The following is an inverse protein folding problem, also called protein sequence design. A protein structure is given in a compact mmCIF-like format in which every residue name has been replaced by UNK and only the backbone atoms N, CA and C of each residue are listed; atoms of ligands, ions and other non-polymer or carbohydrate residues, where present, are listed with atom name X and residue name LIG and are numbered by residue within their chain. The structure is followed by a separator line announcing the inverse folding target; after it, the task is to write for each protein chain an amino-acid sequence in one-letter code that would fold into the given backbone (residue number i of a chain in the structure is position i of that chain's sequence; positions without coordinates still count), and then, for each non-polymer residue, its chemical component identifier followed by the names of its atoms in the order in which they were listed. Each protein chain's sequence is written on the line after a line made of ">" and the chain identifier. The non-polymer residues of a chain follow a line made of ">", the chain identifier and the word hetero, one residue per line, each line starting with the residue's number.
data_IF_257042907120
#
_entry.id   IF_257042907120
#
_cell.length_a   1.000
_cell.length_b   1.000
_cell.length_c   1.000
_cell.angle_alpha   90.00
_cell.angle_beta   90.00
_cell.angle_gamma   90.00
#
_symmetry.space_group_name_H-M   'P 1'
#
loop_
_entity.id
_entity.type
_entity.pdbx_description
1 polymer ?
#
# COMPACT_ATOMS: atom_id res chain seq x y z
N UNK A 1 21.46 -17.22 1.01
CA UNK A 1 21.39 -16.33 1.74
C UNK A 1 19.97 -16.43 1.97
N UNK A 2 19.52 -16.00 3.03
CA UNK A 2 18.05 -16.41 3.75
C UNK A 2 17.03 -15.38 2.69
N UNK A 3 16.13 -15.75 1.90
CA UNK A 3 15.64 -14.62 1.36
C UNK A 3 14.57 -14.06 2.35
N UNK A 4 14.51 -12.97 2.81
CA UNK A 4 13.96 -12.04 4.16
C UNK A 4 12.59 -11.95 3.43
N UNK A 5 11.36 -12.42 3.66
CA UNK A 5 9.36 -12.22 3.16
C UNK A 5 9.88 -10.69 3.55
N UNK A 6 9.20 -9.97 2.42
CA UNK A 6 8.74 -8.45 2.51
C UNK A 6 7.52 -8.26 2.79
N UNK A 7 6.79 -7.86 4.08
CA UNK A 7 5.59 -7.39 3.98
C UNK A 7 5.50 -5.59 3.75
N UNK A 8 4.61 -5.19 2.56
CA UNK A 8 4.69 -4.21 2.26
C UNK A 8 2.80 -3.81 2.54
N UNK A 9 3.04 -2.88 2.77
CA UNK A 9 1.73 -2.14 3.77
C UNK A 9 1.45 -0.68 2.87
N UNK A 10 0.24 -0.99 2.05
CA UNK A 10 -0.90 0.18 1.42
C UNK A 10 -1.96 0.82 2.04
N UNK A 11 -2.00 1.64 2.26
CA UNK A 11 -3.40 2.22 2.69
C UNK A 11 -3.48 2.97 1.23
N UNK A 12 -5.23 3.23 1.13
CA UNK A 12 -5.97 3.34 0.29
C UNK A 12 -7.42 3.87 0.69
N UNK A 13 -8.39 5.00 -0.51
CA UNK A 13 -9.57 5.29 -0.12
C UNK A 13 -10.20 3.78 -0.89
N UNK A 14 -11.65 4.04 -0.77
CA UNK A 14 -12.44 3.28 -1.37
C UNK A 14 -12.43 3.09 -3.17
N UNK A 15 -11.55 4.45 -3.58
CA UNK A 15 -11.53 4.75 -5.23
C UNK A 15 -10.43 4.00 -5.08
N UNK A 16 -9.05 3.62 -4.86
CA UNK A 16 -8.09 3.06 -4.84
C UNK A 16 -7.05 3.92 -4.86
N UNK A 17 -7.03 5.48 -4.22
CA UNK A 17 -6.20 6.37 -4.37
C UNK A 17 -5.56 5.70 -3.42
N UNK A 18 -4.04 6.00 -3.60
CA UNK A 18 -2.97 5.31 -2.28
C UNK A 18 -2.49 6.60 -1.89
N UNK A 19 -2.67 6.15 0.02
CA UNK A 19 -2.37 7.67 0.39
C UNK A 19 -0.80 7.38 1.10
N UNK A 20 -0.37 6.02 1.35
CA UNK A 20 1.09 5.69 1.76
C UNK A 20 1.35 4.19 1.64
N UNK A 21 2.52 4.16 1.52
CA UNK A 21 3.30 2.93 0.70
C UNK A 21 4.47 2.65 1.87
N UNK A 22 4.82 1.38 2.90
CA UNK A 22 5.42 1.44 3.50
C UNK A 22 5.97 -0.08 3.47
N UNK A 23 6.76 -0.51 3.85
CA UNK A 23 7.54 -2.38 4.19
C UNK A 23 8.12 -2.36 5.40
N UNK A 24 8.41 -3.79 6.09
CA UNK A 24 8.61 -4.30 7.25
C UNK A 24 9.26 -5.83 6.48
N UNK A 25 10.02 -6.44 7.54
CA UNK A 25 10.45 -7.56 7.46
C UNK A 25 8.98 -8.46 7.62
N UNK A 26 8.78 -9.54 6.88
CA UNK A 26 7.42 -10.34 6.82
C UNK A 26 7.01 -10.69 7.65
N UNK A 27 7.57 -10.81 8.93
CA UNK A 27 7.34 -11.64 10.50
C UNK A 27 6.49 -10.52 11.13
N UNK A 28 6.58 -9.26 10.36
CA UNK A 28 6.20 -8.48 11.26
C UNK A 28 4.24 -8.37 11.31
N UNK A 29 4.28 -8.20 12.40
CA UNK A 29 2.40 -8.01 12.33
C UNK A 29 1.82 -6.80 11.87
N UNK A 30 1.04 -6.78 11.23
CA UNK A 30 0.19 -5.56 10.14
C UNK A 30 0.06 -4.29 11.18
N UNK A 31 -0.88 -4.40 12.30
CA UNK A 31 -1.41 -3.55 13.23
C UNK A 31 -0.25 -2.95 13.82
N UNK A 32 0.85 -3.75 14.37
CA UNK A 32 1.99 -3.31 15.20
C UNK A 32 3.21 -1.76 14.61
N UNK A 33 2.79 -2.46 12.88
CA UNK A 33 3.62 -1.49 11.77
C UNK A 33 2.86 -0.77 11.59
N UNK A 34 1.67 -0.44 11.70
CA UNK A 34 0.50 0.50 11.25
C UNK A 34 0.34 2.07 12.75
N UNK A 35 0.58 1.20 13.88
CA UNK A 35 0.86 2.01 14.89
C UNK A 35 2.08 2.99 14.81
N UNK A 36 3.63 1.96 14.59
CA UNK A 36 4.38 2.39 14.20
C UNK A 36 4.62 3.48 13.39
N UNK A 37 3.96 3.49 12.41
CA UNK A 37 3.92 4.42 11.06
C UNK A 37 3.57 5.62 11.60
N UNK A 38 2.53 5.73 12.39
CA UNK A 38 1.24 6.74 13.00
C UNK A 38 2.27 7.27 13.32
N UNK A 39 2.81 6.81 14.61
CA UNK A 39 3.88 7.49 15.61
C UNK A 39 4.79 8.42 14.93
N UNK A 40 5.50 8.20 13.83
CA UNK A 40 6.44 9.45 12.91
C UNK A 40 5.73 9.54 11.28
N UNK A 41 4.70 9.40 10.81
CA UNK A 41 4.09 10.13 9.65
C UNK A 41 3.11 11.12 10.10
N UNK A 42 3.09 12.07 10.56
CA UNK A 42 2.18 13.33 10.29
C UNK A 42 1.04 13.34 9.03
N UNK A 43 1.43 13.02 7.97
CA UNK A 43 0.96 12.91 6.40
C UNK A 43 -0.09 12.12 6.58
N UNK A 44 0.39 10.99 7.00
CA UNK A 44 -0.72 9.75 7.36
C UNK A 44 -1.84 9.99 8.38
N UNK A 45 -1.77 10.79 8.88
CA UNK A 45 -2.62 10.58 10.38
C UNK A 45 -3.56 11.44 9.67
N UNK A 46 -2.85 13.18 9.47
CA UNK A 46 -4.16 13.84 8.18
C UNK A 46 -4.88 13.10 7.52
N UNK A 47 -4.08 12.19 6.44
CA UNK A 47 -4.76 11.23 5.65
C UNK A 47 -6.13 9.96 5.85
N UNK A 48 -5.67 9.89 7.23
CA UNK A 48 -6.72 9.04 8.04
C UNK A 48 -8.07 10.06 8.39
N UNK A 49 -7.48 10.86 9.10
CA UNK A 49 -8.62 11.83 9.38
C UNK A 49 -9.50 12.70 8.52
N UNK A 50 -8.92 12.88 7.17
CA UNK A 50 -9.73 13.55 6.26
C UNK A 50 -10.46 12.51 5.05
N UNK A 51 -10.03 11.33 5.35
CA UNK A 51 -10.30 10.40 4.40
C UNK A 51 -10.57 8.87 5.03
N UNK A 52 -11.73 8.40 4.65
CA UNK A 52 -11.95 7.00 5.14
C UNK A 52 -10.83 6.08 4.57
N UNK A 53 -10.13 5.03 5.18
CA UNK A 53 -8.98 4.62 4.47
C UNK A 53 -9.50 3.01 4.74
N UNK A 54 -9.05 2.56 3.60
CA UNK A 54 -9.48 1.19 3.70
C UNK A 54 -8.30 0.11 3.47
N UNK A 55 -8.32 -0.88 4.23
CA UNK A 55 -6.90 -1.89 4.43
C UNK A 55 -7.42 -3.35 3.89
N UNK A 56 -6.05 -4.24 3.12
CA UNK A 56 -6.57 -5.75 3.44
C UNK A 56 -7.18 -6.43 4.87
N UNK A 57 -7.37 -7.47 4.76
CA UNK A 57 -7.63 -8.34 6.38
C UNK A 57 -6.78 -8.43 7.33
N UNK A 58 -5.41 -8.25 6.96
CA UNK A 58 -4.55 -7.83 8.08
C UNK A 58 -4.16 -6.51 8.69
N UNK A 59 -5.31 -5.95 8.67
CA UNK A 59 -5.57 -4.75 9.38
C UNK A 59 -7.37 -4.65 10.40
N UNK A 60 -7.49 -6.42 10.45
CA UNK A 60 -8.67 -6.30 10.86
C UNK A 60 -8.03 -5.66 12.76
N UNK A 61 -9.22 -5.08 13.36
CA UNK A 61 -9.36 -4.81 14.52
C UNK A 61 -8.50 -3.35 15.15
N UNK A 62 -8.23 -2.83 13.38
CA UNK A 62 -7.75 -1.07 13.34
C UNK A 62 -9.20 -0.30 13.60
N UNK A 63 -8.98 0.32 14.61
CA UNK A 63 -9.90 1.83 14.50
C UNK A 63 -10.44 2.96 13.86
N UNK A 64 -8.81 2.88 12.52
CA UNK A 64 -8.91 3.82 12.03
C UNK A 64 -8.31 3.33 10.38
N UNK A 65 -9.00 2.11 10.23
CA UNK A 65 -8.47 1.53 8.51
C UNK A 65 -9.76 0.56 8.75
N UNK A 66 -10.27 0.52 7.54
CA UNK A 66 -11.22 -0.13 7.49
C UNK A 66 -11.24 -1.48 7.04
N UNK A 67 -11.62 -2.30 7.22
CA UNK A 67 -10.94 -3.62 5.96
C UNK A 67 -12.20 -3.72 5.25
N UNK A 68 -11.34 -4.47 4.01
CA UNK A 68 -11.84 -4.28 2.59
C UNK A 68 -12.74 -5.72 2.99
N UNK A 69 -14.26 -5.91 3.27
CA UNK A 69 -14.53 -6.98 2.96
C UNK A 69 -15.26 -7.15 1.58
N UNK A 70 -15.92 -6.21 0.84
CA UNK A 70 -16.65 -6.76 -0.33
C UNK A 70 -15.72 -6.56 -1.86
N UNK A 71 -15.96 -7.33 -2.78
CA UNK A 71 -14.82 -8.09 -3.62
C UNK A 71 -14.59 -6.53 -4.70
N UNK A 72 -15.55 -5.74 -4.91
CA UNK A 72 -15.20 -4.65 -5.70
C UNK A 72 -14.10 -3.80 -5.12
N UNK A 73 -13.78 -3.54 -3.56
CA UNK A 73 -13.21 -2.31 -2.94
C UNK A 73 -11.76 -3.29 -3.30
N UNK A 74 -11.87 -4.65 -2.91
CA UNK A 74 -10.98 -5.65 -3.20
C UNK A 74 -10.15 -5.61 -4.63
N UNK A 75 -10.79 -4.93 -5.87
CA UNK A 75 -10.39 -4.84 -7.23
C UNK A 75 -9.98 -3.95 -7.33
N UNK A 76 -10.34 -2.51 -6.84
CA UNK A 76 -9.83 -1.40 -7.04
C UNK A 76 -8.40 -1.23 -6.43
N UNK A 77 -8.03 -1.84 -5.57
CA UNK A 77 -6.65 -2.24 -4.67
C UNK A 77 -5.86 -3.22 -5.08
N UNK A 78 -6.13 -4.13 -5.94
CA UNK A 78 -5.15 -5.01 -6.12
C UNK A 78 -4.25 -5.05 -7.33
N UNK A 79 -4.46 -3.97 -8.19
CA UNK A 79 -3.52 -3.12 -8.92
C UNK A 79 -1.94 -3.21 -8.08
N UNK A 80 -2.12 -2.31 -6.73
CA UNK A 80 -1.08 -2.19 -6.07
C UNK A 80 -0.43 -3.57 -6.08
N UNK A 81 -0.88 -4.31 -5.23
CA UNK A 81 -0.65 -5.99 -4.82
C UNK A 81 -0.22 -6.55 -6.30
N UNK A 82 -0.45 -6.65 -7.22
CA UNK A 82 -0.53 -7.39 -8.98
C UNK A 82 1.30 -6.22 -8.88
N UNK A 83 1.28 -5.35 -8.81
CA UNK A 83 2.83 -4.65 -9.19
C UNK A 83 3.64 -5.22 -7.86
N UNK A 84 3.27 -5.15 -6.65
CA UNK A 84 4.85 -5.85 -5.74
C UNK A 84 4.68 -6.97 -6.09
N UNK A 85 3.72 -7.95 -6.23
CA UNK A 85 4.04 -9.39 -6.85
C UNK A 85 5.01 -9.72 -8.17
N UNK A 86 4.97 -8.40 -9.16
CA UNK A 86 5.81 -8.49 -10.35
C UNK A 86 7.06 -8.19 -10.01
N UNK A 87 7.10 -6.90 -9.13
CA UNK A 87 8.55 -6.50 -8.97
C UNK A 87 9.56 -7.64 -8.10
N UNK A 88 8.51 -8.00 -7.30
CA UNK A 88 9.27 -9.35 -5.98
C UNK A 88 9.47 -10.26 -7.22
N UNK A 89 9.37 -10.65 -8.28
CA UNK A 89 9.80 -11.69 -9.43
C UNK A 89 11.14 -10.53 -10.10
N UNK A 90 10.39 -9.40 -10.46
CA UNK A 90 11.62 -9.05 -10.85
C UNK A 90 13.07 -8.46 -9.95
N UNK A 91 12.96 -8.11 -9.03
CA UNK A 91 14.04 -8.59 -8.05
C UNK A 91 14.83 -9.44 -7.59
N UNK A 92 13.85 -10.33 -7.52
CA UNK A 92 14.05 -12.25 -7.64
C UNK A 92 15.59 -12.32 -8.92
N UNK A 93 15.18 -12.06 -9.89
CA UNK A 93 15.96 -12.05 -11.47
C UNK A 93 16.70 -11.03 -11.32
N UNK A 94 16.40 -10.19 -11.22
CA UNK A 94 17.96 -8.52 -11.34
C UNK A 94 18.46 -8.96 -10.47
N UNK A 95 18.73 -9.37 -8.98
CA UNK A 95 19.75 -9.43 -8.09
C UNK A 95 19.76 -8.04 -7.63
N UNK A 96 18.80 -7.21 -7.85
CA UNK A 96 18.39 -5.81 -6.68
C UNK A 96 18.62 -5.73 -5.58
N UNK A 97 19.40 -5.83 -4.58
CA UNK A 97 18.81 -6.21 -2.67
C UNK A 97 18.92 -4.91 -2.49
N UNK A 98 18.27 -3.58 -2.89
CA UNK A 98 17.91 -2.85 -1.53
C UNK A 98 15.81 -2.49 -1.56
N UNK A 99 16.00 -3.07 -0.73
CA UNK A 99 14.10 -2.56 -0.16
C UNK A 99 13.83 -1.24 -0.49
N UNK A 100 14.71 -0.17 -0.49
CA UNK A 100 14.58 1.53 -1.16
C UNK A 100 14.20 1.19 -2.37
N UNK A 101 14.69 0.50 -3.31
CA UNK A 101 14.52 0.37 -4.69
C UNK A 101 13.26 -0.11 -4.81
N UNK A 102 12.64 -1.29 -3.67
CA UNK A 102 11.30 -1.65 -4.47
C UNK A 102 10.10 -0.66 -3.57
N UNK A 103 10.82 0.01 -2.47
CA UNK A 103 9.61 0.53 -2.29
C UNK A 103 9.70 2.52 -3.27
N UNK A 104 10.57 2.73 -3.84
CA UNK A 104 10.89 3.51 -4.78
C UNK A 104 9.41 2.87 -6.19
N UNK A 105 9.56 2.03 -6.56
CA UNK A 105 9.18 1.10 -7.46
C UNK A 105 7.92 1.42 -7.36
N UNK A 106 7.07 1.12 -6.17
CA UNK A 106 5.67 1.31 -5.31
C UNK A 106 5.51 2.33 -5.12
N UNK A 107 6.29 3.30 -4.62
CA UNK A 107 5.75 4.74 -4.59
C UNK A 107 5.45 5.46 -5.61
N UNK A 108 6.41 5.15 -7.05
CA UNK A 108 6.52 6.04 -8.66
C UNK A 108 5.03 4.97 -9.13
N UNK A 109 4.49 4.07 -8.63
CA UNK A 109 3.55 2.85 -9.65
C UNK A 109 2.08 3.51 -8.52
N UNK A 110 2.10 3.77 -7.49
CA UNK A 110 0.90 4.27 -6.53
C UNK A 110 0.61 6.09 -7.16
N UNK A 111 1.62 6.40 -6.99
CA UNK A 111 1.76 8.08 -7.41
C UNK A 111 1.28 8.53 -8.94
N UNK A 112 1.47 7.48 -9.54
CA UNK A 112 0.95 7.38 -11.08
C UNK A 112 -0.38 6.75 -11.64
N UNK A 113 -0.73 5.34 -10.53
CA UNK A 113 -2.03 5.30 -10.48
C UNK A 113 -2.74 5.98 -10.18
N UNK A 114 -2.71 6.87 -8.74
CA UNK A 114 -3.13 7.46 -8.25
C UNK A 114 -3.47 9.15 -9.18
N UNK A 115 -2.58 9.35 -9.84
CA UNK A 115 -2.59 10.20 -10.70
C UNK A 115 -3.76 10.24 -11.90
N UNK A 116 -3.79 8.93 -12.43
CA UNK A 116 -4.15 9.02 -13.88
C UNK A 116 -5.63 8.49 -13.04
N UNK A 117 -6.27 7.63 -12.11
CA UNK A 117 -7.72 7.64 -11.62
C UNK A 117 -8.07 9.19 -11.19
N UNK A 118 -6.96 9.85 -10.93
CA UNK A 118 -7.76 11.33 -10.70
C UNK A 118 -8.23 11.67 -11.92
N UNK A 119 -7.20 11.72 -13.40
CA UNK A 119 -7.33 12.00 -14.18
C UNK A 119 -8.80 11.72 -15.18
N UNK A 120 -8.70 10.19 -14.82
CA UNK A 120 -9.87 9.54 -15.64
C UNK A 120 -11.23 9.85 -15.35
N UNK A 121 -11.49 10.23 -13.84
CA UNK A 121 -12.41 10.73 -13.17
C UNK A 121 -12.99 12.56 -13.51
N UNK A 122 -11.57 13.65 -13.55
CA UNK A 122 -11.23 14.71 -13.87
C UNK A 122 -12.38 14.27 -15.85
N UNK A 123 -11.44 13.84 -16.26
CA UNK A 123 -11.97 13.20 -18.01
C UNK A 123 -13.44 12.72 -18.62
N UNK A 124 -14.08 12.20 -17.55
CA UNK A 124 -15.23 11.13 -17.80
C UNK A 124 -16.09 11.93 -16.62
N UNK A 125 -16.06 13.39 -16.02
CA UNK A 125 -17.27 13.98 -15.40
C UNK A 125 -16.98 15.45 -16.53
#
# INVERSE_FOLDING_TARGET
>A
MKSCKVLVMVLSDKEGVVYDIWYHPGSKHELTSLREKLKKSGCLKKAIESKQVIGDKGYRGSLVVDVCEKKEEKSKRQPVGSVNSILKKFNKISGWRLGITLLVYLYSYAIGYSYFRNLLDFVCS
#
